data_IF_736757367483
#
_entry.id   IF_736757367483
#
_cell.length_a   1.000
_cell.length_b   1.000
_cell.length_c   1.000
_cell.angle_alpha   90.00
_cell.angle_beta   90.00
_cell.angle_gamma   90.00
#
_symmetry.space_group_name_H-M   'P 1'
#
loop_
_entity.id
_entity.type
_entity.pdbx_description
1 polymer ?
#
# COMPACT_ATOMS: atom_id res chain seq x y z
N UNK A 1 -43.97 -22.55 4.85
CA UNK A 1 -42.51 -22.96 5.45
C UNK A 1 -40.98 -23.29 4.51
N UNK A 2 -41.55 -22.08 3.16
CA UNK A 2 -40.30 -22.28 2.37
C UNK A 2 -39.61 -20.66 1.92
N UNK A 3 -40.01 -19.77 2.24
CA UNK A 3 -39.84 -18.79 1.84
C UNK A 3 -38.42 -17.91 3.03
N UNK A 4 -39.21 -18.18 4.19
CA UNK A 4 -37.67 -17.74 5.21
C UNK A 4 -36.14 -18.65 4.90
N UNK A 5 -36.11 -19.73 4.11
CA UNK A 5 -34.57 -20.43 3.62
C UNK A 5 -34.30 -19.26 2.83
N UNK A 6 -34.85 -18.65 2.00
CA UNK A 6 -34.19 -18.00 0.80
C UNK A 6 -33.80 -16.66 1.31
N UNK A 7 -34.29 -16.21 2.52
CA UNK A 7 -34.42 -14.68 2.80
C UNK A 7 -33.02 -14.91 3.44
N UNK A 8 -32.49 -15.85 4.11
CA UNK A 8 -30.86 -16.29 5.03
C UNK A 8 -29.71 -15.85 4.15
N UNK A 9 -30.29 -16.89 2.87
CA UNK A 9 -29.07 -17.05 2.09
C UNK A 9 -28.56 -15.70 0.70
N UNK A 10 -29.42 -14.85 0.86
CA UNK A 10 -29.37 -13.23 0.59
C UNK A 10 -28.54 -12.22 1.14
N UNK A 11 -28.66 -12.82 2.40
CA UNK A 11 -28.17 -11.36 3.66
C UNK A 11 -26.92 -12.21 3.39
N UNK A 12 -26.61 -13.27 3.65
CA UNK A 12 -24.78 -13.51 3.56
C UNK A 12 -24.05 -13.39 2.72
N UNK A 13 -24.45 -12.91 1.27
CA UNK A 13 -23.76 -12.69 0.25
C UNK A 13 -23.01 -11.33 -0.23
N UNK A 14 -23.41 -9.97 0.81
CA UNK A 14 -23.41 -8.59 0.47
C UNK A 14 -22.32 -8.47 1.81
N UNK A 15 -21.40 -8.81 2.85
CA UNK A 15 -20.70 -8.40 3.49
C UNK A 15 -19.29 -8.86 3.53
N UNK A 16 -18.96 -8.77 2.84
CA UNK A 16 -17.00 -8.83 2.06
C UNK A 16 -17.17 -7.61 1.60
N UNK A 17 -17.17 -6.69 2.16
CA UNK A 17 -16.05 -5.36 1.46
C UNK A 17 -14.88 -5.24 2.63
N UNK A 18 -14.23 -6.35 1.55
CA UNK A 18 -12.42 -6.40 1.73
C UNK A 18 -12.47 -5.20 2.12
N UNK A 19 -11.41 -4.46 3.31
CA UNK A 19 -11.14 -3.35 3.69
C UNK A 19 -9.56 -4.08 2.88
N UNK A 20 -9.21 -3.31 1.99
CA UNK A 20 -8.04 -2.86 1.79
C UNK A 20 -6.97 -2.17 2.13
N UNK A 21 -6.09 -2.14 3.28
CA UNK A 21 -5.52 -0.73 3.77
C UNK A 21 -4.83 -0.35 2.68
N UNK A 22 -5.61 0.77 1.51
CA UNK A 22 -4.54 1.37 1.18
C UNK A 22 -4.20 2.67 1.07
N UNK A 23 -3.46 2.86 0.81
CA UNK A 23 -2.63 3.81 0.60
C UNK A 23 -3.03 5.07 0.30
N UNK A 24 -4.57 5.37 1.00
CA UNK A 24 -5.73 6.58 0.29
C UNK A 24 -5.44 7.50 1.45
N UNK A 25 -4.14 7.81 1.20
CA UNK A 25 -3.76 9.15 1.73
C UNK A 25 -3.82 9.99 0.91
N UNK A 26 -4.90 10.92 1.01
CA UNK A 26 -5.30 12.50 -0.13
C UNK A 26 -5.11 13.75 0.24
N UNK A 27 -3.73 13.61 1.46
CA UNK A 27 -3.53 14.55 1.61
C UNK A 27 -1.98 14.87 1.86
N UNK A 28 -1.59 16.00 1.79
CA UNK A 28 0.16 16.32 1.86
C UNK A 28 0.27 16.46 2.91
N UNK A 29 2.13 15.89 3.67
CA UNK A 29 2.65 16.23 4.70
C UNK A 29 2.37 14.49 5.29
N UNK A 30 1.90 13.69 4.60
CA UNK A 30 2.19 12.45 5.61
C UNK A 30 3.55 11.95 5.12
N UNK A 31 4.19 11.75 6.41
CA UNK A 31 5.33 11.02 6.03
C UNK A 31 5.34 9.45 6.34
N UNK A 32 6.14 9.22 5.60
CA UNK A 32 6.87 7.65 5.39
C UNK A 32 7.99 7.40 5.97
N UNK A 33 8.21 5.94 6.66
CA UNK A 33 10.11 5.64 7.08
C UNK A 33 10.36 4.67 5.48
N UNK A 34 11.60 5.16 4.52
CA UNK A 34 11.57 4.20 3.24
C UNK A 34 13.50 3.45 3.97
N UNK A 35 13.24 2.22 4.29
CA UNK A 35 14.04 1.53 4.11
C UNK A 35 15.17 1.04 3.01
N UNK A 36 16.63 1.05 3.29
CA UNK A 36 17.17 0.29 2.53
C UNK A 36 17.54 -1.08 2.50
N UNK A 37 18.16 -1.92 1.41
CA UNK A 37 17.92 -3.24 1.91
C UNK A 37 18.95 -4.05 2.72
N UNK A 38 19.55 -3.52 3.73
CA UNK A 38 20.80 -3.17 4.84
C UNK A 38 19.89 -3.42 6.43
N UNK A 39 18.66 -2.66 5.91
CA UNK A 39 17.68 -2.43 7.49
C UNK A 39 16.11 -3.27 7.25
N UNK A 40 16.89 -4.40 7.53
CA UNK A 40 16.02 -5.57 7.23
C UNK A 40 15.08 -5.31 8.55
N UNK A 41 14.57 -4.61 9.04
CA UNK A 41 13.66 -4.45 10.52
C UNK A 41 12.62 -3.52 9.82
N UNK A 42 11.18 -3.80 9.53
CA UNK A 42 10.24 -2.94 8.86
C UNK A 42 10.36 -2.28 10.56
N UNK A 43 9.28 -1.02 10.81
CA UNK A 43 9.04 -0.27 11.98
C UNK A 43 7.56 -0.07 11.80
N UNK A 44 6.31 -0.85 12.69
CA UNK A 44 5.13 -0.80 12.10
C UNK A 44 4.39 0.53 12.40
N UNK A 45 5.17 1.05 13.02
CA UNK A 45 4.14 2.96 13.24
C UNK A 45 6.00 3.88 12.83
N UNK A 46 5.65 4.41 11.35
CA UNK A 46 6.29 5.20 10.67
C UNK A 46 6.80 6.70 11.42
N UNK A 47 5.81 7.01 12.41
CA UNK A 47 5.12 8.32 13.08
C UNK A 47 6.49 8.65 14.32
N UNK A 48 7.03 7.35 14.51
CA UNK A 48 7.74 6.96 15.92
C UNK A 48 9.14 7.84 15.74
N UNK A 49 9.34 8.62 16.34
CA UNK A 49 11.15 9.50 16.45
C UNK A 49 12.01 8.63 17.01
N UNK A 50 11.67 7.14 17.17
CA UNK A 50 12.75 6.27 17.44
C UNK A 50 13.54 5.95 16.41
N UNK A 51 13.37 5.91 15.47
CA UNK A 51 14.31 5.55 14.34
C UNK A 51 14.81 6.89 13.32
N UNK A 52 15.97 7.52 13.76
CA UNK A 52 16.30 8.82 13.34
C UNK A 52 17.49 8.22 12.08
N UNK A 53 17.54 7.09 12.11
CA UNK A 53 18.57 6.77 11.14
C UNK A 53 18.03 5.79 9.77
N UNK A 54 16.74 6.03 10.16
CA UNK A 54 15.61 5.91 8.52
C UNK A 54 15.21 7.01 7.64
N UNK A 55 15.76 6.77 6.63
CA UNK A 55 15.69 8.19 5.57
C UNK A 55 13.21 8.29 5.82
N UNK A 56 13.38 9.67 5.94
CA UNK A 56 12.00 9.96 6.08
C UNK A 56 11.75 11.09 5.17
N UNK A 57 10.18 10.84 4.35
CA UNK A 57 9.82 11.49 3.32
C UNK A 57 8.36 11.49 3.48
N UNK A 58 8.06 12.60 3.14
CA UNK A 58 6.23 13.10 3.48
C UNK A 58 5.81 13.47 2.09
N UNK A 59 4.58 13.00 2.07
CA UNK A 59 3.35 13.50 0.74
C UNK A 59 3.55 14.79 0.33
N UNK A 60 3.80 15.01 -0.74
CA UNK A 60 3.71 16.50 -1.05
C UNK A 60 3.08 16.77 -2.53
N UNK A 61 2.20 17.47 -3.15
CA UNK A 61 2.07 18.08 -4.61
C UNK A 61 2.89 18.39 -5.50
N UNK A 62 2.88 17.81 -6.88
CA UNK A 62 3.89 18.08 -7.57
C UNK A 62 3.27 17.82 -8.89
N UNK A 63 3.76 18.80 -10.11
CA UNK A 63 2.63 18.98 -11.49
C UNK A 63 3.66 17.62 -12.05
N UNK A 64 2.89 16.83 -12.60
CA UNK A 64 3.24 15.83 -13.35
C UNK A 64 1.85 15.61 -14.50
N UNK A 65 2.56 15.16 -15.55
CA UNK A 65 1.00 15.35 -16.95
C UNK A 65 0.46 16.72 -16.64
N UNK A 66 0.93 17.96 -16.63
CA UNK A 66 -0.24 19.30 -16.66
C UNK A 66 -0.67 19.05 -15.66
N UNK A 67 -0.80 17.76 -14.37
CA UNK A 67 -2.25 17.45 -13.09
C UNK A 67 -1.61 17.51 -11.79
N UNK A 68 -2.01 18.13 -10.98
CA UNK A 68 -1.70 18.24 -9.86
C UNK A 68 -1.34 16.57 -9.14
N UNK A 69 -0.33 16.21 -8.65
CA UNK A 69 -0.24 14.69 -7.83
C UNK A 69 0.09 14.80 -6.98
N UNK A 70 -0.18 14.02 -6.03
CA UNK A 70 0.40 13.40 -4.16
C UNK A 70 1.57 12.61 -4.88
N UNK A 71 2.53 12.85 -4.08
CA UNK A 71 3.69 11.99 -4.62
C UNK A 71 5.12 11.89 -3.01
N UNK A 72 5.28 10.75 -3.57
CA UNK A 72 6.23 10.90 -2.39
C UNK A 72 7.61 10.31 -2.84
N UNK A 73 8.88 11.48 -2.81
CA UNK A 73 10.29 11.25 -3.10
C UNK A 73 11.27 10.34 -2.14
N UNK A 74 11.76 9.55 -2.73
CA UNK A 74 13.08 9.21 -1.96
C UNK A 74 14.42 9.28 -2.11
N UNK A 75 14.92 8.95 -0.94
CA UNK A 75 16.36 9.31 -1.30
C UNK A 75 17.50 9.01 -2.45
N UNK A 76 16.90 8.06 -3.15
CA UNK A 76 17.50 7.40 -4.19
C UNK A 76 16.77 8.82 -5.19
N UNK A 77 16.13 9.41 -5.31
CA UNK A 77 15.41 10.74 -6.37
C UNK A 77 14.28 9.85 -6.60
N UNK A 78 13.84 8.73 -6.87
CA UNK A 78 12.22 8.34 -7.12
C UNK A 78 11.31 8.85 -6.59
N UNK A 79 10.10 8.75 -7.56
CA UNK A 79 9.14 10.11 -7.11
C UNK A 79 7.96 8.47 -7.23
N UNK A 80 7.30 8.41 -6.16
CA UNK A 80 6.01 7.58 -6.22
C UNK A 80 4.47 8.34 -6.45
N UNK A 81 4.14 8.30 -7.49
CA UNK A 81 2.42 8.97 -7.59
C UNK A 81 1.17 8.32 -6.24
N UNK A 82 0.86 8.90 -5.48
CA UNK A 82 -0.44 8.19 -4.46
C UNK A 82 -0.86 8.67 -5.20
N UNK A 83 -1.63 9.66 -6.21
CA UNK A 83 -3.31 9.88 -6.60
C UNK A 83 -2.36 11.21 -7.63
N UNK A 84 -3.43 11.42 -8.68
CA UNK A 84 -3.45 12.97 -9.38
C UNK A 84 -4.99 13.80 -9.06
N UNK A 85 -5.05 14.99 -8.48
CA UNK A 85 -6.45 15.49 -9.24
C UNK A 85 -7.53 14.90 -10.31
N UNK A 86 -8.46 14.93 -10.43
CA UNK A 86 -9.37 14.69 -11.80
C UNK A 86 -8.88 13.05 -12.31
N UNK A 87 -7.90 11.96 -11.30
CA UNK A 87 -8.00 10.65 -11.84
C UNK A 87 -9.51 10.13 -11.12
N UNK A 88 -10.34 9.70 -11.41
CA UNK A 88 -11.33 9.10 -10.44
C UNK A 88 -10.83 7.11 -10.16
N UNK A 89 -10.05 6.88 -10.65
CA UNK A 89 -10.25 5.27 -10.48
C UNK A 89 -8.40 4.85 -10.96
N UNK A 90 -7.68 4.00 -10.34
CA UNK A 90 -7.11 3.24 -10.49
C UNK A 90 -7.24 1.79 -11.06
N UNK A 91 -6.52 1.73 -11.98
CA UNK A 91 -6.49 0.42 -12.74
C UNK A 91 -6.42 -0.85 -12.13
N UNK A 92 -5.56 -0.44 -11.27
CA UNK A 92 -5.16 -1.92 -9.75
C UNK A 92 -5.15 -1.00 -8.68
N UNK A 93 -5.83 -1.29 -7.81
CA UNK A 93 -5.57 -1.15 -6.15
C UNK A 93 -4.36 -1.30 -6.10
N UNK A 94 -3.86 -0.81 -4.88
CA UNK A 94 -2.25 -1.02 -4.11
C UNK A 94 -1.46 -1.12 -5.67
N UNK A 95 -1.03 -0.16 -6.38
CA UNK A 95 -0.47 -0.01 -7.34
C UNK A 95 -0.52 0.95 -7.41
N UNK A 96 1.22 1.57 -8.17
CA UNK A 96 1.45 3.24 -8.06
C UNK A 96 2.09 3.09 -9.22
N UNK A 97 2.43 4.08 -9.58
CA UNK A 97 3.43 4.80 -11.15
C UNK A 97 4.51 5.76 -10.09
N UNK A 98 5.67 4.90 -10.89
CA UNK A 98 7.13 5.55 -9.96
C UNK A 98 7.60 6.26 -11.14
N UNK A 99 8.27 7.55 -10.74
CA UNK A 99 8.74 7.67 -11.62
C UNK A 99 10.34 7.75 -10.86
N UNK A 100 11.51 6.95 -12.11
CA UNK A 100 12.68 6.85 -11.43
C UNK A 100 13.47 7.89 -11.61
N UNK A 101 15.08 7.76 -11.53
CA UNK A 101 15.70 8.73 -11.28
C UNK A 101 16.33 9.41 -12.93
N UNK A 102 16.56 8.63 -13.81
CA UNK A 102 16.30 8.15 -15.23
C UNK A 102 14.69 8.83 -16.16
N UNK A 103 13.76 9.37 -15.39
CA UNK A 103 12.74 10.07 -15.36
C UNK A 103 12.06 8.85 -16.31
N UNK A 104 12.17 7.70 -16.27
CA UNK A 104 11.63 6.37 -16.68
C UNK A 104 9.79 6.04 -15.78
N UNK A 105 8.93 5.90 -16.43
CA UNK A 105 8.13 5.85 -15.79
C UNK A 105 7.85 4.02 -15.84
N UNK A 106 7.22 3.69 -14.28
CA UNK A 106 7.24 1.97 -13.86
C UNK A 106 5.93 1.78 -13.20
N UNK A 107 5.79 0.93 -12.94
CA UNK A 107 4.71 0.28 -11.89
C UNK A 107 4.57 -0.58 -11.21
N UNK A 108 4.76 -0.05 -10.25
CA UNK A 108 5.24 -0.64 -8.78
C UNK A 108 3.69 -1.14 -7.74
N UNK A 109 3.83 -2.43 -6.90
CA UNK A 109 3.19 -2.77 -6.55
C UNK A 109 3.07 -2.84 -4.96
N UNK A 110 2.55 -2.48 -3.83
CA UNK A 110 2.79 -3.08 -2.68
C UNK A 110 2.44 -4.82 -2.60
N UNK A 111 3.24 -4.86 -1.80
CA UNK A 111 3.22 -6.67 -1.43
C UNK A 111 3.49 -6.27 0.09
N UNK A 112 3.24 -7.49 0.64
CA UNK A 112 2.84 -7.92 1.90
C UNK A 112 4.26 -8.95 2.31
N UNK A 113 4.66 -8.03 2.92
CA UNK A 113 6.23 -9.41 3.91
C UNK A 113 5.60 -9.99 5.06
N UNK A 114 5.40 -11.27 4.96
CA UNK A 114 5.30 -12.16 5.20
C UNK A 114 5.80 -12.30 6.37
N UNK A 115 7.07 -12.21 7.06
CA UNK A 115 8.17 -12.03 7.85
C UNK A 115 7.85 -11.20 8.80
N UNK A 116 7.31 -9.68 8.61
CA UNK A 116 7.45 -8.45 8.99
C UNK A 116 6.01 -8.24 9.72
N UNK A 117 4.71 -8.72 8.47
CA UNK A 117 3.88 -8.58 9.04
C UNK A 117 3.32 -7.30 8.22
N UNK A 118 4.50 -6.48 7.82
CA UNK A 118 4.21 -5.06 7.13
C UNK A 118 3.84 -5.12 5.58
N UNK A 119 2.59 -3.93 5.20
CA UNK A 119 2.33 -4.25 3.52
C UNK A 119 3.69 -3.12 3.26
N UNK A 120 4.19 -2.92 1.90
CA UNK A 120 5.27 -2.12 1.64
C UNK A 120 5.34 -1.84 0.33
N UNK A 121 5.64 -1.13 -0.26
CA UNK A 121 6.49 -0.78 -2.12
C UNK A 121 7.90 -1.02 -1.58
N UNK A 122 8.30 -1.64 -2.80
CA UNK A 122 9.51 -2.31 -3.25
C UNK A 122 9.82 -1.13 -4.63
N UNK A 123 11.22 -0.53 -4.42
CA UNK A 123 11.08 0.65 -5.79
C UNK A 123 12.28 -0.37 -6.36
N UNK A 124 12.85 0.03 -7.37
CA UNK A 124 13.66 -0.74 -8.44
C UNK A 124 15.09 -0.94 -8.02
N UNK A 125 15.31 0.86 -7.00
CA UNK A 125 16.30 0.66 -6.15
C UNK A 125 16.44 -0.15 -5.24
N UNK A 126 15.87 -0.87 -4.90
CA UNK A 126 15.33 -1.85 -3.60
C UNK A 126 15.34 -1.16 -2.57
N UNK A 127 14.41 -0.07 -2.40
CA UNK A 127 14.06 0.89 -1.41
C UNK A 127 12.76 0.60 -0.97
N UNK A 128 12.83 0.08 0.47
CA UNK A 128 11.25 -0.39 0.82
C UNK A 128 10.47 0.81 1.39
N UNK A 129 9.43 1.33 0.81
CA UNK A 129 8.36 2.17 1.60
C UNK A 129 7.40 1.48 2.42
N UNK A 130 7.39 1.13 3.63
CA UNK A 130 6.35 0.87 4.60
C UNK A 130 4.88 1.80 4.64
N UNK A 131 3.91 0.87 4.23
CA UNK A 131 2.93 1.87 4.19
C UNK A 131 2.12 1.56 5.42
N UNK A 132 2.10 0.08 6.05
CA UNK A 132 1.46 0.25 7.20
C UNK A 132 1.37 -1.42 7.79
N UNK A 133 1.85 -1.80 8.97
CA UNK A 133 1.82 -3.01 9.73
C UNK A 133 0.58 -3.68 10.63
N UNK A 134 0.46 -4.70 10.91
CA UNK A 134 -0.27 -5.44 11.65
C UNK A 134 0.52 -5.40 12.94
N UNK A 135 -0.43 -5.30 13.75
CA UNK A 135 0.40 -5.13 15.25
C UNK A 135 0.46 -6.50 15.72
N UNK A 136 1.65 -7.15 16.33
CA UNK A 136 2.17 -8.24 16.72
C UNK A 136 0.99 -8.99 17.55
N UNK A 137 0.73 -10.42 17.27
CA UNK A 137 -0.42 -11.13 17.32
C UNK A 137 -1.24 -11.21 16.40
N UNK A 138 -1.59 -10.76 15.53
CA UNK A 138 -2.18 -11.11 14.25
C UNK A 138 -1.65 -12.00 13.42
N UNK A 139 -2.79 -13.21 13.32
CA UNK A 139 -2.04 -14.43 12.89
C UNK A 139 -2.29 -14.07 11.11
N UNK A 140 -1.51 -14.16 9.92
CA UNK A 140 -1.05 -14.10 8.48
C UNK A 140 -2.52 -15.57 8.38
N UNK A 141 -2.78 -16.49 8.96
CA UNK A 141 -3.96 -17.57 8.40
C UNK A 141 -5.02 -16.69 8.11
N UNK A 142 -5.49 -15.09 8.08
CA UNK A 142 -6.71 -14.90 7.79
C UNK A 142 -7.10 -14.45 6.82
N UNK A 143 -5.60 -14.11 6.03
CA UNK A 143 -5.57 -13.39 4.82
C UNK A 143 -5.42 -14.10 4.00
N UNK A 144 -5.18 -15.56 4.48
CA UNK A 144 -4.86 -16.62 3.28
C UNK A 144 -6.58 -17.30 3.34
N UNK A 145 -7.45 -17.03 4.02
CA UNK A 145 -8.73 -17.46 3.70
C UNK A 145 -9.72 -16.40 2.49
N UNK A 146 -9.28 -15.01 2.63
CA UNK A 146 -9.48 -14.04 1.81
C UNK A 146 -9.22 -14.13 0.54
N UNK A 147 -7.70 -14.41 0.49
CA UNK A 147 -7.30 -14.97 -1.16
C UNK A 147 -7.67 -16.17 -1.72
N UNK A 148 -8.68 -17.23 -1.42
CA UNK A 148 -8.68 -18.45 -1.84
C UNK A 148 -9.34 -18.26 -3.53
N UNK A 149 -7.85 -18.43 -3.84
CA UNK A 149 -8.41 -19.04 -5.51
C UNK A 149 -9.00 -20.04 -5.27
N UNK A 150 -9.86 -20.76 -5.87
CA UNK A 150 -10.48 -22.11 -5.54
C UNK A 150 -9.34 -23.17 -6.01
N UNK A 151 -9.06 -24.44 -5.53
CA UNK A 151 -8.37 -25.52 -6.08
C UNK A 151 -8.79 -25.84 -7.20
N UNK A 152 -7.93 -25.83 -8.49
CA UNK A 152 -8.04 -26.83 -9.82
C UNK A 152 -8.48 -27.88 -8.96
N UNK A 153 -9.09 -28.37 -9.06
CA UNK A 153 -10.09 -30.28 -9.19
C UNK A 153 -9.29 -30.38 -10.65
#
# INVERSE_FOLDING_TARGET
MRVFLVAILIIALTSVASQEHRLEETKPGICYKIHTPEQTQFYPNPRKKLYSDLHESCTKWIKHERKDCLSLKTQNDEVLILSCIDVRSRKRPGCYKIINRDKREEIVCQKFDKKQGCSVVVTRTNLSIVIGCLPRGYSPSIFDIITRKPPRE
#
